data_IF_604363544697
#
_entry.id   IF_604363544697
#
_cell.length_a   1.000
_cell.length_b   1.000
_cell.length_c   1.000
_cell.angle_alpha   90.00
_cell.angle_beta   90.00
_cell.angle_gamma   90.00
#
_symmetry.space_group_name_H-M   'P 1'
#
loop_
_entity.id
_entity.type
_entity.pdbx_description
1 polymer ?
#
# COMPACT_ATOMS: atom_id res chain seq x y z
N UNK A 1 14.92 3.16 -5.22
CA UNK A 1 15.40 1.47 -4.96
C UNK A 1 15.93 1.01 -6.16
N UNK A 2 17.79 0.31 -6.23
CA UNK A 2 17.36 -0.43 -7.51
C UNK A 2 17.49 -1.54 -7.61
N UNK A 3 17.33 -2.62 -9.14
CA UNK A 3 17.52 -3.93 -9.20
C UNK A 3 19.01 -4.57 -8.40
N UNK A 4 19.99 -4.28 -8.48
CA UNK A 4 21.26 -4.95 -7.84
C UNK A 4 20.89 -4.38 -6.62
N UNK A 5 20.54 -3.38 -6.16
CA UNK A 5 20.06 -3.63 -4.65
C UNK A 5 19.09 -4.22 -3.95
N UNK A 6 18.21 -4.63 -4.34
CA UNK A 6 17.19 -5.75 -4.38
C UNK A 6 17.75 -7.27 -4.27
N UNK A 7 18.64 -7.35 -5.29
CA UNK A 7 19.23 -8.94 -5.69
C UNK A 7 19.96 -9.45 -4.63
N UNK A 8 21.07 -7.97 -4.01
CA UNK A 8 21.48 -8.12 -3.00
C UNK A 8 21.06 -8.63 -1.88
N UNK A 9 20.07 -7.85 -1.30
CA UNK A 9 19.46 -7.44 -0.10
C UNK A 9 18.94 -8.72 -0.29
N UNK A 10 17.82 -9.61 -1.17
CA UNK A 10 17.11 -11.07 -0.81
C UNK A 10 18.27 -11.86 -0.81
N UNK A 11 19.25 -11.97 -1.71
CA UNK A 11 20.48 -13.31 -1.47
C UNK A 11 20.48 -12.85 0.08
N UNK A 12 20.78 -11.64 0.56
CA UNK A 12 21.47 -11.79 2.36
C UNK A 12 19.97 -12.35 3.15
N UNK A 13 19.16 -11.89 2.68
CA UNK A 13 17.64 -12.47 3.52
C UNK A 13 17.67 -13.92 3.66
N UNK A 14 18.05 -14.32 2.65
CA UNK A 14 17.76 -16.50 2.29
C UNK A 14 18.83 -16.86 3.35
N UNK A 15 20.04 -16.23 3.00
CA UNK A 15 21.03 -16.51 4.08
C UNK A 15 20.94 -16.76 5.79
N UNK A 16 19.92 -15.26 5.90
CA UNK A 16 19.58 -15.47 7.15
C UNK A 16 18.91 -15.57 8.40
N UNK A 17 17.53 -15.92 6.98
CA UNK A 17 16.07 -16.06 7.28
C UNK A 17 15.82 -15.09 8.13
N UNK A 18 15.44 -13.78 7.04
CA UNK A 18 15.20 -12.76 7.82
C UNK A 18 14.11 -11.99 6.77
N UNK A 19 12.86 -11.31 7.23
CA UNK A 19 12.18 -10.46 6.12
C UNK A 19 12.60 -9.29 5.63
N UNK A 20 12.70 -8.96 4.13
CA UNK A 20 12.66 -8.21 3.82
C UNK A 20 11.13 -7.01 3.65
N UNK A 21 11.52 -5.42 3.99
CA UNK A 21 10.78 -5.00 3.58
C UNK A 21 10.97 -3.42 2.17
N UNK A 22 10.58 -3.56 1.47
CA UNK A 22 10.47 -2.62 0.49
C UNK A 22 9.41 -1.68 0.01
N UNK A 23 10.18 -0.24 -0.30
CA UNK A 23 9.61 0.91 -0.88
C UNK A 23 10.10 0.83 -1.99
N UNK A 24 9.17 0.57 -3.42
CA UNK A 24 9.88 0.81 -4.55
C UNK A 24 10.68 2.55 -5.08
N UNK A 25 11.14 1.89 -6.25
CA UNK A 25 11.33 2.93 -7.07
C UNK A 25 10.12 3.99 -7.82
N UNK A 26 9.98 5.17 -7.15
CA UNK A 26 8.53 5.82 -7.32
C UNK A 26 8.69 6.24 -8.85
N UNK A 27 10.22 7.37 -8.56
CA UNK A 27 10.56 7.51 -10.35
C UNK A 27 10.67 6.59 -11.34
N UNK A 28 10.75 5.32 -11.20
CA UNK A 28 10.58 4.69 -12.15
C UNK A 28 12.34 4.79 -12.63
N UNK A 29 13.46 5.26 -12.25
CA UNK A 29 14.55 5.88 -12.50
C UNK A 29 15.66 4.16 -12.94
N UNK A 30 15.49 3.91 -12.07
CA UNK A 30 16.08 1.94 -12.30
C UNK A 30 15.35 0.97 -13.58
N UNK A 31 14.07 1.46 -14.02
CA UNK A 31 13.23 0.47 -14.76
C UNK A 31 11.63 0.85 -14.30
N UNK A 32 10.77 0.12 -14.65
CA UNK A 32 9.32 -0.18 -14.18
C UNK A 32 9.05 -0.92 -13.28
N UNK A 33 8.00 -0.97 -12.33
CA UNK A 33 7.43 -2.09 -11.49
C UNK A 33 8.05 -3.83 -12.05
N UNK A 34 7.90 -3.77 -13.03
CA UNK A 34 8.02 -5.23 -14.12
C UNK A 34 9.61 -5.68 -14.07
N UNK A 35 10.09 -4.61 -14.16
CA UNK A 35 11.93 -4.94 -13.35
C UNK A 35 12.64 -5.35 -12.06
N UNK A 36 11.59 -4.19 -11.15
CA UNK A 36 11.64 -4.91 -9.97
C UNK A 36 11.10 -5.83 -9.47
N UNK A 37 9.65 -6.46 -10.21
CA UNK A 37 9.32 -7.80 -9.84
C UNK A 37 10.13 -8.99 -10.27
N UNK A 38 11.11 -8.47 -11.79
CA UNK A 38 12.10 -9.78 -12.15
C UNK A 38 13.17 -9.94 -10.73
N UNK A 39 13.75 -8.41 -10.65
CA UNK A 39 14.55 -8.54 -9.36
C UNK A 39 14.78 -9.09 -8.12
N UNK A 40 12.87 -9.30 -7.77
CA UNK A 40 12.52 -10.10 -6.50
C UNK A 40 12.81 -11.81 -6.97
N UNK A 41 13.27 -12.31 -8.25
CA UNK A 41 13.32 -13.35 -8.53
C UNK A 41 12.64 -14.55 -8.15
N UNK A 42 11.33 -14.22 -7.68
CA UNK A 42 10.41 -15.34 -6.75
C UNK A 42 10.80 -15.70 -5.37
N UNK A 43 11.59 -14.38 -4.82
CA UNK A 43 12.07 -14.68 -3.58
C UNK A 43 10.59 -14.04 -2.42
N UNK A 44 10.47 -14.48 -1.40
CA UNK A 44 10.14 -13.45 -0.39
C UNK A 44 10.20 -12.07 -0.14
N UNK A 45 8.92 -10.81 -0.19
CA UNK A 45 9.32 -9.92 0.24
C UNK A 45 8.09 -9.17 0.70
N UNK A 46 8.09 -8.17 1.51
CA UNK A 46 6.96 -7.35 1.80
C UNK A 46 6.83 -6.38 1.16
N UNK A 47 6.06 -6.06 0.49
CA UNK A 47 5.82 -4.56 -0.01
C UNK A 47 4.92 -3.69 0.78
N UNK A 48 5.50 -2.49 1.22
CA UNK A 48 5.30 -1.37 2.01
C UNK A 48 4.66 -0.49 1.40
N UNK A 49 3.36 -0.21 1.98
CA UNK A 49 2.47 0.51 1.13
C UNK A 49 1.75 0.23 -0.13
N UNK A 50 1.61 -0.68 -0.37
CA UNK A 50 1.82 -0.91 -1.42
C UNK A 50 0.25 -0.58 -2.40
N UNK A 51 -0.72 0.28 -2.13
CA UNK A 51 -1.67 1.04 -2.97
C UNK A 51 -0.49 2.22 -3.33
N UNK A 52 0.64 3.00 -3.10
CA UNK A 52 1.76 3.39 -3.64
C UNK A 52 1.41 4.81 -3.23
N UNK A 53 0.46 5.82 -2.65
CA UNK A 53 0.62 7.19 -1.93
C UNK A 53 1.78 7.05 -0.80
N UNK A 54 1.96 6.54 -0.04
CA UNK A 54 3.51 6.02 0.73
C UNK A 54 4.59 6.09 0.05
N UNK A 55 4.40 5.59 -0.76
CA UNK A 55 5.85 5.60 -2.04
C UNK A 55 5.64 4.74 -3.23
N UNK A 56 6.59 4.03 -4.23
CA UNK A 56 6.38 3.33 -5.01
C UNK A 56 6.24 3.18 -5.80
N UNK A 57 6.82 2.36 -7.36
CA UNK A 57 6.33 2.37 -8.85
C UNK A 57 5.03 3.30 -8.84
N UNK A 58 5.41 4.27 -10.02
CA UNK A 58 3.84 5.07 -10.29
C UNK A 58 3.73 4.69 -11.21
N UNK A 59 2.88 4.59 -11.83
CA UNK A 59 1.02 4.84 -10.93
C UNK A 59 0.79 3.18 -10.81
N UNK A 60 1.46 2.03 -10.79
CA UNK A 60 1.39 0.73 -10.81
C UNK A 60 1.96 0.17 -9.95
N UNK A 61 2.45 -0.02 -8.74
CA UNK A 61 3.24 -0.75 -7.84
C UNK A 61 2.12 -1.65 -7.40
N UNK A 62 0.67 -1.00 -7.24
CA UNK A 62 -0.29 -2.50 -6.68
C UNK A 62 -0.46 -3.55 -7.43
N UNK A 63 -0.07 -3.90 -8.75
CA UNK A 63 0.30 -5.30 -9.29
C UNK A 63 1.28 -5.63 -8.51
N UNK A 64 1.67 -5.34 -7.47
CA UNK A 64 2.38 -6.71 -7.22
C UNK A 64 1.51 -7.39 -6.07
N UNK A 65 0.70 -6.53 -5.67
CA UNK A 65 -0.47 -7.44 -4.74
C UNK A 65 -0.94 -8.88 -5.59
N UNK A 66 -0.69 -9.33 -6.75
CA UNK A 66 -0.97 -10.43 -7.75
C UNK A 66 -0.35 -11.58 -7.57
N UNK A 67 1.00 -11.15 -6.84
CA UNK A 67 2.27 -12.19 -6.78
C UNK A 67 1.95 -12.87 -5.38
N UNK A 68 2.63 -14.52 -5.43
CA UNK A 68 2.61 -15.24 -4.63
C UNK A 68 3.83 -15.19 -3.27
N UNK A 69 4.76 -14.69 -4.37
CA UNK A 69 5.62 -14.03 -3.08
C UNK A 69 5.74 -12.98 -2.51
N UNK A 70 4.65 -12.22 -3.11
CA UNK A 70 5.07 -10.98 -2.21
C UNK A 70 3.77 -11.02 -0.94
N UNK A 71 4.45 -10.02 0.38
CA UNK A 71 3.40 -10.27 0.96
C UNK A 71 2.86 -8.62 1.26
N UNK A 72 1.97 -8.01 0.37
CA UNK A 72 1.39 -6.65 0.90
C UNK A 72 0.68 -6.07 2.01
N UNK A 73 1.12 -4.72 2.13
CA UNK A 73 0.46 -4.47 3.38
C UNK A 73 0.21 -2.43 2.55
N UNK A 74 -0.72 -2.57 3.55
CA UNK A 74 -0.86 -0.97 3.48
C UNK A 74 -0.38 0.00 4.97
N UNK A 75 -0.72 1.04 4.23
CA UNK A 75 -0.48 2.26 5.73
C UNK A 75 -1.56 2.92 5.64
N UNK A 76 -1.78 3.56 7.08
CA UNK A 76 -3.15 3.65 7.39
C UNK A 76 -3.72 4.86 7.10
N UNK A 77 -2.85 5.91 6.72
CA UNK A 77 -3.65 7.34 6.32
C UNK A 77 -4.27 6.93 5.07
N UNK A 78 -4.11 6.36 4.21
CA UNK A 78 -5.33 5.85 2.86
C UNK A 78 -6.65 5.24 3.46
N UNK A 79 -6.73 4.76 4.40
CA UNK A 79 -7.23 3.70 5.03
C UNK A 79 -8.76 4.07 5.42
N UNK A 80 -10.17 4.50 5.52
CA UNK A 80 -10.27 3.79 3.95
C UNK A 80 -10.27 5.41 3.56
N UNK A 81 -10.60 4.41 2.24
CA UNK A 81 -10.72 6.47 1.06
C UNK A 81 -12.17 6.84 1.39
N UNK A 82 -11.85 8.24 1.89
CA UNK A 82 -13.09 9.58 2.17
C UNK A 82 -12.69 10.48 1.45
N UNK A 83 -13.72 11.40 1.57
CA UNK A 83 -13.82 12.76 0.70
C UNK A 83 -12.40 14.17 0.32
N UNK A 84 -11.86 13.57 1.53
CA UNK A 84 -10.84 14.87 2.10
C UNK A 84 -9.26 13.64 2.02
N UNK A 85 -9.47 13.13 1.45
CA UNK A 85 -8.30 11.62 1.64
C UNK A 85 -7.43 12.29 0.59
N UNK A 86 -7.65 12.69 -1.32
CA UNK A 86 -7.53 13.37 -2.13
C UNK A 86 -6.16 14.65 -1.54
N UNK A 87 -7.16 15.32 -0.85
CA UNK A 87 -6.20 16.68 -0.97
C UNK A 87 -5.24 16.95 0.13
N UNK A 88 -5.75 15.80 1.77
CA UNK A 88 -4.78 15.77 2.67
C UNK A 88 -3.43 15.01 2.41
N UNK A 89 -3.31 14.03 1.55
CA UNK A 89 -2.78 13.52 1.23
C UNK A 89 -1.54 14.29 -0.11
N UNK A 90 -2.03 14.60 -0.92
CA UNK A 90 -1.55 15.93 -2.10
C UNK A 90 -0.77 16.89 -1.44
N UNK A 91 -1.60 17.32 -0.27
CA UNK A 91 -0.75 18.71 0.58
C UNK A 91 0.32 17.89 1.36
N UNK A 92 0.60 17.10 2.28
CA UNK A 92 1.27 16.07 3.12
C UNK A 92 2.12 15.46 1.79
N UNK A 93 1.99 15.14 0.66
CA UNK A 93 3.22 14.74 0.22
C UNK A 93 4.41 15.97 -0.60
N UNK A 94 3.53 17.01 -0.84
CA UNK A 94 4.51 18.24 -1.31
C UNK A 94 5.13 18.62 -0.24
N UNK A 95 4.89 18.78 1.29
CA UNK A 95 5.43 19.38 2.49
C UNK A 95 6.86 18.49 2.78
N UNK A 96 6.40 16.87 2.51
CA UNK A 96 7.14 15.69 2.67
C UNK A 96 8.21 15.93 1.78
N UNK A 97 8.43 16.05 0.71
CA UNK A 97 9.40 15.94 -0.26
C UNK A 97 9.58 17.31 -0.73
N UNK A 98 9.43 18.64 0.25
CA UNK A 98 9.65 20.04 -0.29
C UNK A 98 9.58 20.69 -1.79
N UNK A 99 8.32 19.73 -2.46
CA UNK A 99 7.66 20.40 -3.56
C UNK A 99 7.35 21.51 -3.48
N UNK A 100 7.44 22.44 -4.78
CA UNK A 100 7.17 23.74 -4.71
C UNK A 100 5.52 23.59 -6.07
N UNK A 101 4.49 24.03 -5.12
CA UNK A 101 3.12 24.38 -5.93
C UNK A 101 2.92 25.15 -7.28
N UNK A 102 4.28 26.25 -7.62
CA UNK A 102 4.42 26.55 -8.94
C UNK A 102 5.52 26.00 -9.76
N UNK A 103 5.93 24.97 -9.49
CA UNK A 103 6.91 24.04 -10.10
C UNK A 103 6.17 22.80 -11.03
N UNK A 104 5.73 22.87 -12.41
CA UNK A 104 4.85 21.98 -13.10
C UNK A 104 5.50 20.78 -12.72
N UNK A 105 6.88 20.43 -12.51
CA UNK A 105 7.01 19.08 -12.61
C UNK A 105 7.20 18.50 -11.38
N UNK A 106 6.93 19.26 -9.70
CA UNK A 106 7.06 19.06 -8.77
C UNK A 106 5.48 18.55 -8.61
N UNK A 107 4.46 19.45 -9.10
CA UNK A 107 3.25 18.73 -8.96
C UNK A 107 2.35 17.87 -10.20
N UNK A 108 3.51 17.46 -11.05
CA UNK A 108 2.84 16.10 -11.89
C UNK A 108 3.29 15.21 -11.23
N UNK A 109 4.68 14.82 -10.27
CA UNK A 109 5.28 14.24 -9.46
C UNK A 109 4.16 14.09 -8.32
N UNK A 110 4.03 14.82 -7.46
CA UNK A 110 2.85 14.88 -6.66
C UNK A 110 1.12 14.25 -6.94
N UNK A 111 0.53 14.45 -8.37
CA UNK A 111 -0.37 14.40 -8.98
C UNK A 111 -0.12 12.30 -9.35
N UNK A 112 1.17 12.26 -9.88
CA UNK A 112 1.36 10.80 -10.45
C UNK A 112 1.15 9.81 -9.32
N UNK A 113 1.64 10.41 -7.82
CA UNK A 113 1.64 9.62 -6.78
C UNK A 113 0.27 9.55 -6.22
N UNK A 114 -0.49 10.52 -6.13
CA UNK A 114 -1.77 10.43 -5.08
C UNK A 114 -2.83 10.13 -6.18
N UNK A 115 -3.35 9.07 -6.20
CA UNK A 115 -4.49 8.79 -6.81
C UNK A 115 -5.83 8.30 -6.18
N UNK A 116 -6.60 9.05 -6.66
CA UNK A 116 -8.15 8.48 -5.93
C UNK A 116 -8.25 7.34 -6.85
N UNK A 117 -7.96 6.69 -7.73
CA UNK A 117 -8.38 5.58 -8.49
C UNK A 117 -7.72 4.27 -7.53
N UNK A 118 -6.52 4.05 -7.29
CA UNK A 118 -5.84 3.17 -6.86
C UNK A 118 -5.82 3.11 -5.41
N UNK A 119 -6.48 4.57 -4.07
CA UNK A 119 -6.67 4.39 -3.18
C UNK A 119 -8.08 3.81 -2.67
N UNK A 120 -8.73 4.00 -3.75
CA UNK A 120 -10.18 3.75 -3.73
C UNK A 120 -10.09 2.04 -4.22
N UNK A 121 -8.82 1.48 -4.83
CA UNK A 121 -8.95 -0.09 -5.39
C UNK A 121 -8.18 -0.79 -3.85
N UNK A 122 -7.26 -0.09 -3.35
CA UNK A 122 -6.68 -0.45 -2.03
C UNK A 122 -8.01 -1.08 -0.96
N UNK A 123 -9.17 -0.27 -0.33
CA UNK A 123 -10.00 -0.33 0.32
C UNK A 123 -10.72 -1.82 -0.63
N UNK A 124 -11.09 -1.53 -1.66
CA UNK A 124 -11.73 -3.43 -2.29
C UNK A 124 -10.76 -4.36 -2.08
N UNK A 125 -9.64 -4.25 -2.43
CA UNK A 125 -8.31 -5.03 -2.42
C UNK A 125 -7.97 -5.44 -0.87
N UNK A 126 -8.19 -5.07 0.27
CA UNK A 126 -8.58 -5.05 1.33
C UNK A 126 -10.09 -6.04 1.83
N UNK A 127 -10.97 -5.79 1.29
CA UNK A 127 -12.27 -6.32 1.59
C UNK A 127 -12.22 -8.14 0.99
N UNK A 128 -11.85 -8.15 -0.28
CA UNK A 128 -11.23 -9.27 -0.46
C UNK A 128 -9.99 -10.42 -0.03
N UNK A 129 -9.45 -9.39 0.50
CA UNK A 129 -8.31 -10.02 1.22
C UNK A 129 -6.54 -10.45 0.18
N UNK A 130 -6.92 -9.36 -0.67
CA UNK A 130 -5.86 -9.59 -1.49
C UNK A 130 -4.58 -8.43 -1.09
N UNK A 131 -4.62 -7.39 -0.12
CA UNK A 131 -4.03 -6.82 0.94
C UNK A 131 -3.81 -7.72 2.12
N UNK A 132 -2.65 -8.05 2.84
CA UNK A 132 -2.81 -8.90 3.82
C UNK A 132 -2.17 -8.38 4.91
N UNK A 133 -1.52 -7.03 5.06
CA UNK A 133 -1.13 -6.40 6.32
C UNK A 133 -2.17 -4.62 6.43
N UNK A 134 -2.37 -4.50 7.51
CA UNK A 134 -3.08 -3.01 7.86
C UNK A 134 -1.41 -2.51 8.72
N UNK A 135 -0.46 -1.44 8.61
CA UNK A 135 0.53 -0.77 8.98
C UNK A 135 0.09 0.73 9.74
N UNK A 136 0.99 1.23 10.14
CA UNK A 136 1.17 2.60 10.40
C UNK A 136 2.10 3.67 9.50
N UNK A 137 3.28 3.62 9.43
CA UNK A 137 4.63 4.45 9.01
C UNK A 137 4.04 5.44 9.76
N UNK A 138 4.40 5.28 10.87
CA UNK A 138 4.59 6.62 11.80
C UNK A 138 5.36 7.47 11.35
N UNK A 139 4.42 8.59 11.35
CA UNK A 139 5.13 10.06 11.83
C UNK A 139 5.62 10.18 9.79
N UNK A 140 5.43 9.27 9.36
CA UNK A 140 6.28 9.14 7.92
C UNK A 140 5.19 8.73 6.89
N UNK A 141 3.89 9.61 6.79
CA UNK A 141 2.86 9.47 5.82
C UNK A 141 2.21 8.18 6.72
N UNK A 142 2.33 8.56 8.03
CA UNK A 142 1.54 7.27 8.95
C UNK A 142 1.27 7.60 10.18
N UNK A 143 0.06 7.03 10.85
CA UNK A 143 -0.49 7.52 12.42
C UNK A 143 -0.52 5.91 13.24
N UNK A 144 0.69 6.10 14.13
CA UNK A 144 1.04 4.89 15.10
C UNK A 144 -0.54 4.71 16.03
N UNK A 145 -1.12 5.71 16.34
CA UNK A 145 -2.01 5.16 17.14
C UNK A 145 -3.22 4.92 16.56
N UNK A 146 -3.25 4.54 15.40
CA UNK A 146 -4.71 4.86 14.38
C UNK A 146 -4.99 3.28 13.63
N UNK A 147 -4.07 2.08 13.83
CA UNK A 147 -3.58 1.21 12.78
C UNK A 147 -4.93 0.32 12.87
N UNK A 148 -5.63 0.28 14.48
CA UNK A 148 -6.22 -0.86 15.17
C UNK A 148 -8.09 -0.03 14.15
N UNK A 149 -8.17 1.22 14.57
CA UNK A 149 -9.36 1.82 14.12
C UNK A 149 -9.57 2.12 12.65
N UNK A 150 -8.43 2.77 11.99
CA UNK A 150 -8.55 2.45 10.58
C UNK A 150 -8.84 0.94 9.80
N UNK A 151 -7.94 0.32 10.41
CA UNK A 151 -8.97 -1.44 10.29
C UNK A 151 -10.21 -1.54 10.12
N UNK A 152 -11.01 -1.14 10.83
CA UNK A 152 -11.97 -1.63 11.36
C UNK A 152 -12.94 -0.32 10.51
N UNK A 153 -12.58 0.36 10.41
CA UNK A 153 -13.25 1.69 9.36
C UNK A 153 -13.27 1.45 8.01
N UNK A 154 -12.27 0.74 7.84
CA UNK A 154 -12.09 0.34 5.97
C UNK A 154 -13.31 -0.78 6.19
N UNK A 155 -13.06 -1.77 6.80
CA UNK A 155 -14.21 -3.07 7.53
C UNK A 155 -15.63 -2.59 7.33
N UNK A 156 -15.98 -1.67 7.97
CA UNK A 156 -16.98 -0.60 8.19
C UNK A 156 -17.01 -0.21 6.62
N UNK A 157 -16.76 0.71 5.99
CA UNK A 157 -17.07 1.53 5.03
C UNK A 157 -17.23 0.28 3.93
N UNK A 158 -16.86 -0.91 3.47
CA UNK A 158 -16.74 -1.72 2.54
C UNK A 158 -18.05 -2.70 2.93
N UNK A 159 -18.49 -2.61 3.79
CA UNK A 159 -19.53 -3.54 4.46
C UNK A 159 -20.52 -2.69 3.96
N UNK A 160 -20.98 -1.35 4.00
CA UNK A 160 -21.32 0.09 3.82
C UNK A 160 -21.88 -0.37 2.36
N UNK A 161 -21.03 -0.35 1.55
CA UNK A 161 -20.75 0.20 0.09
C UNK A 161 -21.54 -1.11 -0.83
N UNK A 162 -20.60 -2.22 0.12
CA UNK A 162 -20.79 -3.57 -1.14
C UNK A 162 -21.50 -5.08 -0.83
N UNK A 163 -21.87 -4.51 0.84
CA UNK A 163 -22.61 -5.38 1.80
C UNK A 163 -22.05 -6.43 2.19
N UNK A 164 -22.81 -7.49 2.93
CA UNK A 164 -21.74 -8.72 3.30
C UNK A 164 -20.91 -9.52 2.33
N UNK A 165 -20.31 -10.06 2.80
CA UNK A 165 -18.77 -10.92 2.07
C UNK A 165 -19.43 -12.48 1.46
N UNK A 166 -19.37 -12.70 0.44
CA UNK A 166 -19.88 -14.37 0.15
C UNK A 166 -19.71 -15.20 1.37
N UNK A 167 -18.46 -15.16 1.67
CA UNK A 167 -18.45 -16.26 2.95
C UNK A 167 -18.70 -15.71 4.26
N UNK A 168 -19.97 -14.68 4.75
CA UNK A 168 -19.91 -14.23 5.87
C UNK A 168 -21.54 -14.85 6.05
N UNK A 169 -21.97 -15.45 7.06
CA UNK A 169 -23.36 -16.16 7.46
C UNK A 169 -24.42 -14.94 7.59
N UNK A 170 -25.55 -15.24 7.39
CA UNK A 170 -27.00 -15.07 7.61
C UNK A 170 -26.90 -14.30 9.05
N UNK A 171 -26.95 -13.21 8.97
CA UNK A 171 -26.84 -12.36 10.30
C UNK A 171 -25.58 -11.94 11.39
N UNK A 172 -24.81 -12.21 10.36
CA UNK A 172 -23.21 -11.95 11.12
C UNK A 172 -21.93 -11.44 10.20
N UNK A 173 -21.10 -10.74 10.99
CA UNK A 173 -19.95 -10.13 9.62
C UNK A 173 -18.78 -10.94 10.39
N UNK A 174 -19.14 -12.32 10.85
CA UNK A 174 -17.90 -12.96 11.57
C UNK A 174 -16.59 -13.44 10.72
N UNK A 175 -17.01 -13.35 9.23
CA UNK A 175 -15.68 -13.86 7.82
C UNK A 175 -15.12 -12.34 7.89
N UNK A 176 -16.05 -11.38 7.82
CA UNK A 176 -14.68 -10.20 7.59
C UNK A 176 -14.58 -10.02 8.83
N UNK A 177 -15.21 -9.94 9.46
CA UNK A 177 -14.10 -9.55 11.36
C UNK A 177 -12.79 -10.51 11.36
N UNK A 178 -13.17 -11.23 10.94
CA UNK A 178 -11.85 -12.49 11.04
C UNK A 178 -10.42 -11.70 10.35
N UNK A 179 -11.17 -11.69 8.76
CA UNK A 179 -10.23 -11.45 8.17
C UNK A 179 -9.85 -9.70 7.93
N UNK A 180 -9.92 -8.95 8.64
CA UNK A 180 -9.16 -7.58 9.21
C UNK A 180 -8.85 -7.41 10.15
N UNK A 181 -9.37 -8.59 11.62
CA UNK A 181 -8.82 -8.62 12.60
C UNK A 181 -7.09 -9.64 12.23
N UNK A 182 -7.30 -10.32 11.41
CA UNK A 182 -5.62 -10.43 10.96
C UNK A 182 -5.13 -10.05 10.20
N UNK A 183 -5.44 -8.32 10.03
CA UNK A 183 -4.17 -7.71 9.50
C UNK A 183 -3.33 -7.14 10.15
N UNK A 184 -3.52 -6.74 11.72
CA UNK A 184 -2.57 -6.36 12.65
C UNK A 184 -2.79 -7.33 14.36
#
# INVERSE_FOLDING_TARGET
TTPGAIDCCLSVADDFDVQVMIHTDTLNESGFVENTIAAFKDRTVHAFHTEGAGGGHAPDIINVCSLPNVLPSSTNPTLPYTVNTIEEHLDMLMVCHHLHPSIPEDVAFAESRIRKETMAAEDILHDIGAFSIVASDSQAMGRVGEVVIRTWQVAHSMKVQRGSLPEDSAGNDNFRAKRYLAKY
#
